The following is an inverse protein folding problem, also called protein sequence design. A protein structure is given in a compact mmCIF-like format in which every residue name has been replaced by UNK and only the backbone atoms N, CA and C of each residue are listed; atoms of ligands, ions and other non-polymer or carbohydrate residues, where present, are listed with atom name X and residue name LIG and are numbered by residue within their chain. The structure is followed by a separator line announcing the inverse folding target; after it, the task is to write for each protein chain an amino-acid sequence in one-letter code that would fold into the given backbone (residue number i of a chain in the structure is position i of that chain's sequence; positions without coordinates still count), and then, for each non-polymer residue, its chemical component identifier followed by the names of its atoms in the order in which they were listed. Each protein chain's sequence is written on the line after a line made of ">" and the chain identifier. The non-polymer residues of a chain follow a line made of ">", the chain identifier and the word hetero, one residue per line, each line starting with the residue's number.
data_IF_749490173634
#
_entry.id   IF_749490173634
#
_cell.length_a   1.000
_cell.length_b   1.000
_cell.length_c   1.000
_cell.angle_alpha   90.00
_cell.angle_beta   90.00
_cell.angle_gamma   90.00
#
_symmetry.space_group_name_H-M   'P 1'
#
loop_
_entity.id
_entity.type
_entity.pdbx_description
1 polymer ?
#
# COMPACT_ATOMS: atom_id res chain seq x y z
N UNK A 1 -21.64 -10.87 18.55
CA UNK A 1 -20.79 -10.32 17.82
C UNK A 1 -21.15 -9.76 16.38
N UNK A 2 -21.45 -8.87 16.48
CA UNK A 2 -22.29 -8.09 14.88
C UNK A 2 -21.02 -7.77 13.73
N UNK A 3 -21.62 -8.35 12.07
CA UNK A 3 -20.83 -7.85 11.21
C UNK A 3 -20.79 -6.55 10.91
N UNK A 4 -21.35 -5.48 11.89
CA UNK A 4 -20.74 -4.49 11.76
C UNK A 4 -19.73 -4.13 12.97
N UNK A 5 -19.58 -4.45 13.84
CA UNK A 5 -18.31 -4.72 14.66
C UNK A 5 -17.20 -4.99 14.26
N UNK A 6 -17.40 -5.81 13.16
CA UNK A 6 -15.77 -6.64 13.00
C UNK A 6 -15.53 -5.60 11.10
N UNK A 7 -16.16 -5.48 10.72
CA UNK A 7 -16.57 -4.50 9.61
C UNK A 7 -15.85 -2.61 10.12
N UNK A 8 -16.22 -2.61 11.40
CA UNK A 8 -15.85 -1.52 12.18
C UNK A 8 -13.59 -1.70 12.36
N UNK A 9 -13.45 -2.49 13.19
CA UNK A 9 -12.34 -3.03 13.01
C UNK A 9 -11.48 -2.94 11.62
N UNK A 10 -11.93 -3.71 10.90
CA UNK A 10 -10.91 -3.47 9.53
C UNK A 10 -10.85 -1.90 9.19
N UNK A 11 -12.45 -1.56 9.09
CA UNK A 11 -12.20 0.12 8.74
C UNK A 11 -11.11 0.99 9.29
N UNK A 12 -10.93 0.89 10.50
CA UNK A 12 -10.34 1.85 11.08
C UNK A 12 -8.24 1.57 10.83
N UNK A 13 -8.24 0.29 10.72
CA UNK A 13 -7.09 -0.57 10.26
C UNK A 13 -7.02 0.47 9.33
N UNK A 14 -7.59 0.25 8.08
CA UNK A 14 -7.26 1.04 6.54
C UNK A 14 -7.92 2.55 6.64
N UNK A 15 -8.20 3.08 8.13
CA UNK A 15 -8.46 4.55 7.99
C UNK A 15 -6.89 4.89 8.13
N UNK A 16 -6.25 4.11 9.29
CA UNK A 16 -4.98 4.30 9.93
C UNK A 16 -4.43 4.09 8.66
N UNK A 17 -3.94 3.44 8.00
CA UNK A 17 -3.58 3.54 6.82
C UNK A 17 -3.41 4.15 6.03
N UNK A 18 -4.38 4.80 5.21
CA UNK A 18 -4.99 5.97 4.41
C UNK A 18 -4.35 7.56 5.00
N UNK A 19 -4.59 7.51 6.62
CA UNK A 19 -4.26 8.46 7.29
C UNK A 19 -2.68 8.83 7.23
N UNK A 20 -1.58 7.95 6.89
CA UNK A 20 -0.51 8.31 7.03
C UNK A 20 0.23 9.05 5.52
N UNK A 21 1.48 9.40 5.98
CA UNK A 21 1.75 9.81 4.55
C UNK A 21 2.49 8.52 4.07
N UNK A 22 2.51 9.03 2.58
CA UNK A 22 3.73 8.17 1.67
C UNK A 22 4.76 7.13 2.28
N UNK A 23 5.72 8.43 2.98
CA UNK A 23 7.06 8.04 3.64
C UNK A 23 6.63 7.15 4.95
N UNK A 24 5.80 7.31 5.29
CA UNK A 24 5.47 6.37 6.98
C UNK A 24 4.90 5.02 6.20
N UNK A 25 4.07 5.02 5.36
CA UNK A 25 3.54 4.17 4.70
C UNK A 25 4.67 3.24 3.73
N UNK A 26 5.73 3.25 2.87
CA UNK A 26 6.60 3.00 2.48
C UNK A 26 8.00 2.31 4.13
N UNK A 27 8.06 3.24 5.04
CA UNK A 27 8.58 2.05 6.13
C UNK A 27 8.21 1.20 6.89
N UNK A 28 6.58 1.23 7.20
CA UNK A 28 6.13 0.21 7.40
C UNK A 28 5.99 -1.24 6.38
N UNK A 29 5.91 -0.39 4.91
CA UNK A 29 6.21 -1.61 4.20
C UNK A 29 6.83 -2.34 3.76
N UNK A 30 8.43 -1.89 4.40
CA UNK A 30 9.66 -2.44 4.56
C UNK A 30 9.54 -3.39 5.58
N UNK A 31 9.03 -2.67 6.75
CA UNK A 31 9.07 -3.56 8.01
C UNK A 31 8.22 -5.23 7.65
N UNK A 32 9.30 -6.46 8.01
CA UNK A 32 9.23 -7.38 7.57
C UNK A 32 7.95 -8.11 8.98
N UNK A 33 8.22 -7.63 9.49
CA UNK A 33 7.45 -8.00 11.14
C UNK A 33 5.82 -7.55 11.09
N UNK A 34 5.72 -6.46 10.37
CA UNK A 34 4.15 -5.23 10.18
C UNK A 34 3.34 -6.66 9.50
N UNK A 35 2.13 -6.68 10.22
CA UNK A 35 1.06 -7.39 10.53
C UNK A 35 -0.30 -6.59 8.93
N UNK A 36 0.56 -5.54 8.36
CA UNK A 36 -0.43 -4.95 7.51
C UNK A 36 0.21 -4.81 6.26
N UNK A 37 1.26 -5.45 5.57
CA UNK A 37 1.71 -5.61 4.35
C UNK A 37 0.74 -5.88 3.68
N UNK A 38 0.46 -6.53 3.64
CA UNK A 38 -1.29 -6.33 2.26
C UNK A 38 -2.02 -5.34 2.26
N UNK A 39 -2.46 -5.09 3.29
CA UNK A 39 -2.94 -3.41 3.29
C UNK A 39 -2.43 -2.78 2.76
N UNK A 40 -1.09 -2.39 3.31
CA UNK A 40 -0.30 -0.85 2.89
C UNK A 40 0.04 -1.00 1.38
N UNK A 41 0.56 -2.48 0.55
CA UNK A 41 0.73 -2.65 -0.58
C UNK A 41 -0.65 -2.02 -1.21
N UNK A 42 -1.51 -1.98 -0.89
CA UNK A 42 -3.10 -2.17 -1.98
C UNK A 42 -3.24 -0.43 -1.76
N UNK A 43 -2.78 0.08 -0.43
CA UNK A 43 -2.90 1.34 -0.27
C UNK A 43 -1.71 2.17 -1.30
N UNK A 44 -0.48 1.80 -1.56
CA UNK A 44 0.38 1.97 -2.21
C UNK A 44 -0.02 2.06 -3.89
N UNK A 45 -0.46 1.09 -4.04
CA UNK A 45 -0.89 1.01 -5.52
C UNK A 45 -2.23 1.94 -5.72
N UNK A 46 -3.04 2.16 -4.74
CA UNK A 46 -4.16 3.19 -5.23
C UNK A 46 -3.52 4.47 -5.36
N UNK A 47 -2.52 4.98 -4.57
CA UNK A 47 -1.71 6.11 -4.47
C UNK A 47 -1.41 6.41 -5.54
N UNK A 48 -0.42 5.21 -6.26
CA UNK A 48 0.40 5.32 -7.73
C UNK A 48 -0.89 5.20 -8.91
N UNK A 49 -1.93 4.53 -8.62
CA UNK A 49 -2.91 4.77 -9.53
C UNK A 49 -3.51 6.29 -9.71
N UNK A 50 -3.33 6.72 -8.57
CA UNK A 50 -3.87 8.16 -8.70
C UNK A 50 -2.95 9.37 -8.92
N UNK A 51 -2.08 8.38 -9.10
CA UNK A 51 -0.41 9.77 -9.42
C UNK A 51 -0.18 10.29 -8.03
N UNK A 52 -0.60 10.14 -6.87
CA UNK A 52 0.07 10.21 -5.74
C UNK A 52 1.82 9.79 -5.42
N UNK A 53 2.47 10.49 -5.70
CA UNK A 53 3.63 10.24 -4.66
C UNK A 53 4.44 9.00 -6.01
N UNK A 54 4.26 9.05 -6.91
CA UNK A 54 4.32 7.86 -7.75
C UNK A 54 5.85 7.75 -7.80
N UNK A 55 6.67 8.20 -7.96
CA UNK A 55 8.10 8.06 -7.90
C UNK A 55 8.80 7.35 -6.76
N UNK A 56 7.88 7.64 -5.38
CA UNK A 56 8.29 6.71 -4.24
C UNK A 56 8.12 5.86 -3.95
N UNK A 57 6.54 5.70 -4.54
CA UNK A 57 6.39 4.28 -4.56
C UNK A 57 6.57 3.43 -5.64
N UNK A 58 7.32 3.97 -6.54
CA UNK A 58 7.90 3.07 -8.06
C UNK A 58 9.11 2.66 -6.89
N UNK A 59 9.98 3.22 -6.98
CA UNK A 59 11.00 2.77 -5.82
C UNK A 59 10.93 2.17 -4.89
N UNK A 60 10.20 2.15 -3.80
CA UNK A 60 9.67 1.35 -3.00
C UNK A 60 9.43 -0.21 -3.50
N UNK A 61 8.73 -0.53 -4.47
CA UNK A 61 8.60 -1.27 -5.34
C UNK A 61 9.54 -1.93 -5.99
N UNK A 62 10.00 -1.00 -6.86
CA UNK A 62 11.10 -1.51 -7.29
C UNK A 62 11.97 -2.51 -6.57
N UNK A 63 12.24 -2.34 -4.95
CA UNK A 63 13.32 -2.68 -4.16
C UNK A 63 12.81 -3.56 -3.19
N UNK A 64 11.10 -3.80 -3.82
CA UNK A 64 10.71 -4.95 -3.20
C UNK A 64 10.77 -6.84 -4.26
N UNK A 65 9.68 -7.65 -3.33
CA UNK A 65 9.46 -8.51 -4.44
C UNK A 65 9.34 -8.48 -5.67
N UNK A 66 9.58 -9.65 -6.60
CA UNK A 66 9.38 -9.61 -7.83
C UNK A 66 7.60 -9.20 -8.28
N UNK A 67 6.87 -9.71 -7.88
CA UNK A 67 5.81 -8.71 -8.48
C UNK A 67 5.44 -7.69 -8.43
N UNK A 68 5.59 -7.24 -6.75
CA UNK A 68 5.58 -5.55 -6.92
C UNK A 68 5.92 -5.20 -8.18
N UNK A 69 7.61 -5.27 -8.51
CA UNK A 69 8.20 -5.02 -9.39
C UNK A 69 7.38 -5.14 -10.43
N UNK A 70 7.06 -5.97 -11.16
CA UNK A 70 6.26 -6.68 -12.40
C UNK A 70 4.96 -5.49 -12.18
N UNK A 71 4.25 -5.42 -11.28
CA UNK A 71 3.22 -4.66 -11.09
C UNK A 71 3.81 -3.04 -11.99
N UNK A 72 4.77 -2.83 -11.16
CA UNK A 72 4.80 -0.87 -11.79
C UNK A 72 4.83 -1.34 -13.04
N UNK A 73 5.78 -2.40 -13.87
CA UNK A 73 5.68 -2.15 -15.03
C UNK A 73 4.82 -2.50 -15.86
N UNK A 74 4.09 -3.18 -15.18
CA UNK A 74 2.80 -3.19 -16.20
C UNK A 74 1.77 -1.65 -16.02
N UNK A 75 1.59 -1.17 -15.24
CA UNK A 75 0.84 0.28 -14.82
C UNK A 75 1.54 1.13 -16.05
N UNK A 76 2.95 1.35 -15.96
CA UNK A 76 3.95 1.99 -16.99
C UNK A 76 3.59 1.38 -18.41
N UNK A 77 3.53 0.47 -18.79
CA UNK A 77 2.66 0.05 -20.07
C UNK A 77 1.17 0.24 -20.44
N UNK A 78 0.28 0.53 -19.37
CA UNK A 78 -0.49 1.40 -19.91
C UNK A 78 -1.03 2.68 -20.09
N UNK A 79 0.13 3.41 -20.22
CA UNK A 79 0.01 4.51 -20.76
C UNK A 79 -0.14 4.22 -22.26
#
# INVERSE_FOLDING_TARGET
>A
MTDNEYIGKLGKREERIRALDTTALIEEFKDKHSGNVALIRQELQERYKSGRDRDAIALAFSNSIVSDQQWVKNQEKKR
#
